data_IF_059042009503
#
_entry.id   IF_059042009503
#
_cell.length_a   1.000
_cell.length_b   1.000
_cell.length_c   1.000
_cell.angle_alpha   90.00
_cell.angle_beta   90.00
_cell.angle_gamma   90.00
#
_symmetry.space_group_name_H-M   'P 1'
#
loop_
_entity.id
_entity.type
_entity.pdbx_description
1 polymer ?
#
# COMPACT_ATOMS: atom_id res chain seq x y z
N UNK A 1 -20.53 -55.31 12.02
CA UNK A 1 -20.15 -54.46 13.13
C UNK A 1 -18.56 -53.91 13.48
N UNK A 2 -17.60 -55.19 12.19
CA UNK A 2 -16.41 -54.28 12.48
C UNK A 2 -15.74 -53.44 11.41
N UNK A 3 -16.28 -53.79 10.50
CA UNK A 3 -16.43 -52.86 8.67
C UNK A 3 -16.78 -51.12 9.31
N UNK A 4 -17.78 -50.75 9.93
CA UNK A 4 -18.38 -49.39 10.98
C UNK A 4 -17.09 -49.02 11.05
N UNK A 5 -16.66 -49.61 12.67
CA UNK A 5 -15.55 -49.34 13.29
C UNK A 5 -13.91 -48.78 12.42
N UNK A 6 -13.71 -49.49 11.30
CA UNK A 6 -12.88 -49.17 10.65
C UNK A 6 -13.15 -47.82 9.73
N UNK A 7 -14.31 -47.99 8.93
CA UNK A 7 -14.66 -46.63 8.40
C UNK A 7 -14.90 -45.55 9.19
N UNK A 8 -15.20 -45.77 10.57
CA UNK A 8 -15.12 -44.52 11.67
C UNK A 8 -13.88 -44.00 11.80
N UNK A 9 -12.57 -44.67 11.90
CA UNK A 9 -11.51 -44.68 12.15
C UNK A 9 -10.90 -44.24 11.09
N UNK A 10 -11.56 -44.45 10.21
CA UNK A 10 -10.28 -43.71 8.80
C UNK A 10 -10.77 -42.46 8.28
N UNK A 11 -12.24 -42.22 8.90
CA UNK A 11 -13.14 -41.10 8.53
C UNK A 11 -12.01 -39.79 9.75
N UNK A 12 -11.93 -40.68 10.97
CA UNK A 12 -11.37 -39.52 12.11
C UNK A 12 -10.22 -39.00 11.56
N UNK A 13 -9.20 -40.08 11.06
CA UNK A 13 -7.73 -39.70 10.54
C UNK A 13 -8.05 -38.56 9.44
N UNK A 14 -8.69 -38.98 8.72
CA UNK A 14 -8.81 -38.00 7.40
C UNK A 14 -9.64 -36.74 7.74
N UNK A 15 -10.07 -36.53 8.90
CA UNK A 15 -10.68 -35.42 9.14
C UNK A 15 -9.78 -34.45 10.08
N UNK A 16 -8.67 -35.20 10.61
CA UNK A 16 -8.07 -34.91 11.83
C UNK A 16 -6.58 -34.27 11.15
N UNK A 17 -6.05 -34.98 9.92
CA UNK A 17 -5.56 -34.52 9.08
C UNK A 17 -5.53 -33.29 8.26
N UNK A 18 -6.58 -32.79 7.40
CA UNK A 18 -7.31 -31.86 7.07
C UNK A 18 -7.42 -30.58 7.96
N UNK A 19 -7.87 -30.87 9.12
CA UNK A 19 -8.42 -29.56 9.88
C UNK A 19 -6.69 -29.22 10.67
N UNK A 20 -5.44 -30.39 10.40
CA UNK A 20 -4.31 -29.68 10.57
C UNK A 20 -3.44 -28.67 9.66
N UNK A 21 -3.91 -29.76 8.14
CA UNK A 21 -3.61 -28.75 7.42
C UNK A 21 -3.88 -26.85 6.96
N UNK A 22 -5.41 -26.83 7.40
CA UNK A 22 -5.99 -25.98 7.09
C UNK A 22 -5.79 -25.08 8.66
N UNK A 23 -5.11 -25.17 9.37
CA UNK A 23 -4.85 -24.38 10.95
C UNK A 23 -3.46 -23.92 10.33
N UNK A 24 -2.36 -24.80 9.95
CA UNK A 24 -0.99 -24.48 9.25
C UNK A 24 -0.86 -24.21 8.63
N UNK A 25 -1.92 -23.70 7.53
CA UNK A 25 -1.37 -22.31 6.73
C UNK A 25 -0.85 -21.21 7.60
N UNK A 26 0.42 -20.79 6.89
CA UNK A 26 0.12 -19.66 7.98
C UNK A 26 -1.33 -18.65 7.29
N UNK A 27 -1.90 -17.98 8.36
CA UNK A 27 -1.86 -16.66 7.71
C UNK A 27 -1.15 -15.57 7.39
N UNK A 28 -0.85 -16.25 5.93
CA UNK A 28 -0.32 -15.12 4.86
C UNK A 28 -1.46 -14.35 5.00
N UNK A 29 -1.25 -13.08 5.59
CA UNK A 29 -1.74 -12.66 5.80
C UNK A 29 -1.86 -11.40 4.53
N UNK A 30 -3.43 -11.19 3.67
CA UNK A 30 -2.98 -10.75 2.57
C UNK A 30 -3.23 -9.17 2.90
N UNK A 31 -2.14 -8.69 3.20
CA UNK A 31 -1.49 -7.69 3.10
C UNK A 31 -0.89 -8.04 2.07
N UNK A 32 -1.65 -8.32 0.99
CA UNK A 32 -0.99 -8.00 -0.56
C UNK A 32 -0.96 -6.12 -0.43
N UNK A 33 0.26 -5.98 0.30
CA UNK A 33 0.52 -4.49 -0.25
C UNK A 33 0.72 -4.34 -1.29
N UNK A 34 0.68 -2.71 -1.99
CA UNK A 34 0.94 -2.61 -3.16
C UNK A 34 2.13 -2.72 -4.09
N UNK A 35 2.97 -4.01 -3.79
CA UNK A 35 4.20 -4.60 -4.30
C UNK A 35 4.29 -4.03 -5.65
N UNK A 36 3.41 -4.15 -6.91
CA UNK A 36 3.40 -3.69 -7.92
C UNK A 36 3.42 -1.83 -7.93
N UNK A 37 2.61 -1.46 -7.09
CA UNK A 37 2.62 -0.14 -7.29
C UNK A 37 4.43 0.54 -6.93
N UNK A 38 4.56 0.08 -5.68
CA UNK A 38 6.23 0.11 -5.32
C UNK A 38 7.25 0.14 -6.21
N UNK A 39 6.93 -0.92 -6.96
CA UNK A 39 8.40 -2.01 -7.73
C UNK A 39 8.36 -1.07 -8.78
N UNK A 40 7.14 -0.56 -9.52
CA UNK A 40 7.69 -0.07 -10.85
C UNK A 40 8.62 1.28 -11.01
N UNK A 41 9.02 1.21 -11.79
CA UNK A 41 10.12 2.32 -12.68
C UNK A 41 9.31 3.67 -12.93
N UNK A 42 8.00 3.50 -13.22
CA UNK A 42 7.55 4.39 -13.72
C UNK A 42 6.40 4.86 -13.10
N UNK A 43 6.12 6.91 -13.29
CA UNK A 43 5.44 6.77 -12.44
C UNK A 43 3.75 6.44 -12.63
N UNK A 44 3.15 6.70 -14.42
CA UNK A 44 2.06 5.91 -14.75
C UNK A 44 2.01 4.50 -14.47
N UNK A 45 2.48 3.63 -14.58
CA UNK A 45 2.55 2.70 -13.97
C UNK A 45 2.16 2.05 -13.14
N UNK A 46 2.74 2.91 -11.88
CA UNK A 46 2.92 2.56 -10.22
C UNK A 46 1.37 3.58 -10.36
N UNK A 47 0.59 4.45 -10.46
CA UNK A 47 -0.59 5.09 -10.54
C UNK A 47 -1.69 4.02 -11.32
N UNK A 48 -1.53 3.44 -12.18
CA UNK A 48 -2.10 2.51 -12.98
C UNK A 48 -2.38 1.27 -12.15
N UNK A 49 -1.62 0.78 -11.31
CA UNK A 49 -1.16 -0.31 -10.21
C UNK A 49 -1.65 -0.26 -8.74
N UNK A 50 -2.02 1.39 -8.55
CA UNK A 50 -2.57 1.71 -7.26
C UNK A 50 -3.47 2.37 -7.45
N UNK A 51 -4.41 3.05 -8.95
CA UNK A 51 -5.83 3.57 -8.40
C UNK A 51 -6.24 3.02 -9.69
N UNK A 52 -5.66 1.98 -10.84
CA UNK A 52 -6.10 1.34 -12.39
C UNK A 52 -6.31 2.63 -13.13
N UNK A 53 -5.86 3.64 -13.20
CA UNK A 53 -5.65 4.58 -14.21
C UNK A 53 -4.86 5.95 -13.65
N UNK A 54 -3.97 6.14 -14.51
CA UNK A 54 -2.86 7.42 -14.79
C UNK A 54 -3.42 8.95 -15.05
N UNK A 55 -5.04 9.03 -15.03
CA UNK A 55 -5.19 10.22 -14.86
C UNK A 55 -5.68 10.74 -14.19
N UNK A 56 -4.94 12.07 -13.73
CA UNK A 56 -4.92 13.19 -12.72
C UNK A 56 -5.67 14.70 -12.96
N UNK A 57 -6.39 15.07 -12.32
CA UNK A 57 -7.11 16.02 -11.95
C UNK A 57 -6.36 17.03 -11.00
N UNK A 58 -5.76 18.26 -11.23
CA UNK A 58 -5.73 19.83 -10.95
C UNK A 58 -6.68 19.75 -9.99
N UNK A 59 -5.95 20.12 -8.33
CA UNK A 59 -7.00 20.42 -7.24
C UNK A 59 -6.11 21.88 -6.83
N UNK A 60 -7.09 22.93 -6.46
CA UNK A 60 -5.97 23.76 -5.72
C UNK A 60 -6.30 23.45 -4.26
N UNK A 61 -7.16 22.87 -3.96
CA UNK A 61 -7.44 22.05 -2.64
C UNK A 61 -6.17 21.55 -1.92
N UNK A 62 -5.51 21.28 -2.35
CA UNK A 62 -4.67 20.40 -2.63
C UNK A 62 -3.41 20.84 -2.04
N UNK A 63 -2.75 21.26 -0.74
CA UNK A 63 -1.64 21.73 -0.28
C UNK A 63 -0.24 21.29 -0.32
N UNK A 64 0.58 21.30 -0.87
CA UNK A 64 1.73 20.87 -0.71
C UNK A 64 2.86 21.55 -0.01
N UNK A 65 3.18 21.29 1.36
CA UNK A 65 4.41 21.99 1.80
C UNK A 65 5.63 20.97 1.18
N UNK A 66 6.64 21.46 0.68
CA UNK A 66 7.73 21.08 0.28
C UNK A 66 9.23 22.02 0.51
N UNK A 67 9.99 21.98 1.47
CA UNK A 67 11.43 23.02 1.19
C UNK A 67 12.00 23.12 -0.27
N UNK A 68 12.40 24.11 -0.98
CA UNK A 68 12.55 24.84 -1.98
C UNK A 68 14.29 24.13 -2.59
N UNK A 69 14.61 23.80 -1.06
CA UNK A 69 16.29 23.08 -1.15
C UNK A 69 15.80 22.24 -0.46
N UNK A 70 16.28 20.79 -0.64
CA UNK A 70 16.95 20.13 0.43
C UNK A 70 18.12 19.99 0.18
N UNK A 71 18.74 20.40 1.62
CA UNK A 71 19.93 20.32 1.45
C UNK A 71 20.71 19.03 1.69
N UNK A 72 19.72 17.94 2.19
CA UNK A 72 20.19 16.73 2.69
C UNK A 72 18.93 16.18 1.58
N UNK A 73 19.03 15.55 0.52
CA UNK A 73 18.37 14.72 -0.51
C UNK A 73 18.19 13.52 0.07
N UNK A 74 19.07 12.58 1.46
CA UNK A 74 18.66 11.69 2.51
C UNK A 74 17.46 11.71 3.23
N UNK A 75 16.67 12.93 3.79
CA UNK A 75 15.73 13.36 4.59
C UNK A 75 15.30 14.49 4.11
N UNK A 76 14.53 14.44 3.05
CA UNK A 76 13.18 16.18 2.63
C UNK A 76 11.47 15.63 3.29
N UNK A 77 11.60 16.28 3.89
CA UNK A 77 9.75 16.92 5.08
C UNK A 77 9.08 17.13 4.06
N UNK A 78 8.10 16.70 3.74
CA UNK A 78 7.13 16.56 2.73
C UNK A 78 5.70 16.76 3.43
N UNK A 79 5.20 17.61 3.61
CA UNK A 79 3.39 17.60 4.34
C UNK A 79 2.22 18.20 3.45
N UNK A 80 1.09 17.22 2.90
CA UNK A 80 0.18 16.98 2.37
C UNK A 80 -0.54 17.48 3.45
N UNK A 81 -1.45 18.42 2.77
CA UNK A 81 -2.74 18.61 3.02
C UNK A 81 -4.10 18.74 2.09
N UNK A 82 -5.05 18.47 2.65
CA UNK A 82 -5.83 18.62 1.22
C UNK A 82 -7.43 19.22 2.53
N UNK A 83 -7.91 19.98 1.52
CA UNK A 83 -9.44 20.69 1.96
C UNK A 83 -10.68 19.71 1.52
N UNK A 84 -10.22 18.74 0.41
CA UNK A 84 -11.25 17.93 -0.20
C UNK A 84 -12.28 17.61 1.25
N UNK A 85 -13.96 16.92 0.91
CA UNK A 85 -14.03 15.96 1.90
C UNK A 85 -14.20 14.71 1.09
N UNK A 86 -14.06 13.88 2.07
CA UNK A 86 -14.11 12.21 2.00
C UNK A 86 -12.67 11.84 1.27
N UNK A 87 -11.40 12.35 1.83
CA UNK A 87 -10.31 11.82 1.11
C UNK A 87 -10.00 10.32 1.74
N UNK A 88 -10.31 9.08 1.00
CA UNK A 88 -9.89 7.73 1.61
C UNK A 88 -7.72 8.25 1.16
N UNK A 89 -7.55 8.00 0.17
CA UNK A 89 -6.03 8.06 0.06
C UNK A 89 -5.10 9.14 -0.17
N UNK A 90 -4.02 9.14 0.48
CA UNK A 90 -3.29 10.54 -0.20
C UNK A 90 -1.74 9.51 -0.68
N UNK A 91 -1.34 9.86 -1.66
CA UNK A 91 -0.04 9.17 -2.41
C UNK A 91 0.99 10.39 -2.54
N UNK A 92 2.42 10.12 -2.20
CA UNK A 92 3.16 11.01 -2.69
C UNK A 92 4.06 10.15 -3.47
N UNK A 93 4.45 11.01 -5.04
CA UNK A 93 4.98 10.72 -5.98
C UNK A 93 6.53 11.47 -5.75
N UNK A 94 7.65 10.78 -6.44
CA UNK A 94 8.80 11.18 -6.56
C UNK A 94 9.18 10.47 -8.18
N UNK A 95 8.94 11.32 -8.78
CA UNK A 95 8.98 11.18 -10.48
C UNK A 95 10.33 10.91 -11.19
N UNK A 96 11.38 11.98 -10.42
CA UNK A 96 13.19 10.89 -11.00
C UNK A 96 13.62 9.87 -9.91
N UNK A 97 12.77 9.65 -9.08
CA UNK A 97 13.56 8.52 -8.14
C UNK A 97 12.99 7.06 -9.01
N UNK A 98 14.17 6.52 -8.79
CA UNK A 98 13.82 4.76 -9.08
C UNK A 98 13.08 3.80 -8.88
N UNK A 99 11.96 4.31 -7.85
CA UNK A 99 10.85 3.95 -7.64
C UNK A 99 10.22 4.63 -7.30
N UNK A 100 8.90 5.30 -7.72
CA UNK A 100 8.20 6.84 -8.04
C UNK A 100 7.69 7.13 -6.81
N UNK A 101 6.70 5.59 -6.24
CA UNK A 101 5.66 6.14 -5.56
C UNK A 101 6.75 5.85 -4.13
N UNK A 102 6.34 6.81 -3.54
CA UNK A 102 7.50 7.53 -2.05
C UNK A 102 6.46 6.95 -1.06
N UNK A 103 5.00 6.91 -0.67
CA UNK A 103 4.85 6.76 0.04
C UNK A 103 2.97 6.58 0.07
N UNK A 104 2.12 5.81 0.64
CA UNK A 104 0.54 5.93 0.45
C UNK A 104 0.09 5.20 1.92
N UNK A 105 -0.97 6.14 1.83
CA UNK A 105 -1.56 6.50 2.95
C UNK A 105 -3.12 6.52 2.83
N UNK A 106 -3.56 5.12 3.45
CA UNK A 106 -4.89 4.88 3.36
C UNK A 106 -5.56 5.71 4.79
N UNK A 107 -6.75 7.27 4.37
CA UNK A 107 -7.22 7.66 5.53
C UNK A 107 -8.70 7.10 5.81
N UNK A 108 -8.64 6.56 7.14
CA UNK A 108 -10.60 6.09 7.66
C UNK A 108 -11.09 7.08 7.58
N UNK A 109 -12.67 7.14 7.14
CA UNK A 109 -13.62 8.14 7.50
C UNK A 109 -13.30 9.03 8.66
N UNK A 110 -13.11 10.19 8.49
CA UNK A 110 -13.45 11.24 9.61
C UNK A 110 -11.83 11.62 10.09
N UNK A 111 -11.03 11.03 9.51
CA UNK A 111 -9.64 11.55 9.58
C UNK A 111 -8.84 13.00 8.61
N UNK A 112 -8.84 13.76 9.87
CA UNK A 112 -8.03 15.01 9.15
C UNK A 112 -7.14 14.72 7.74
N UNK A 113 -7.81 15.16 6.68
CA UNK A 113 -6.62 14.90 5.24
C UNK A 113 -5.13 15.93 5.24
N UNK A 114 -4.82 15.23 6.41
CA UNK A 114 -3.24 16.34 6.70
C UNK A 114 -1.85 14.69 6.74
N UNK A 115 -0.93 15.09 6.08
CA UNK A 115 0.02 13.79 6.74
C UNK A 115 1.30 14.79 5.99
N UNK A 116 2.19 13.77 6.95
CA UNK A 116 3.56 14.70 7.08
C UNK A 116 4.72 13.54 7.05
N UNK A 117 5.51 13.54 6.15
CA UNK A 117 6.38 12.44 5.76
C UNK A 117 7.66 12.68 5.31
N UNK A 118 8.88 11.89 6.38
CA UNK A 118 10.25 12.74 5.79
C UNK A 118 10.58 11.07 4.40
N UNK A 119 10.94 11.78 3.14
CA UNK A 119 11.01 11.18 1.60
C UNK A 119 12.72 11.27 1.33
N UNK A 120 13.13 10.31 0.87
CA UNK A 120 14.46 10.84 0.38
C UNK A 120 14.20 10.73 -1.25
N UNK A 121 14.87 11.92 -1.40
CA UNK A 121 15.04 12.84 -2.93
C UNK A 121 16.32 11.97 -3.63
N UNK A 122 16.35 11.71 -4.86
CA UNK A 122 17.57 11.46 -5.68
C UNK A 122 17.67 12.62 -6.28
N UNK A 123 17.03 13.08 -6.75
CA UNK A 123 17.73 14.39 -7.47
C UNK A 123 16.35 15.92 -7.28
N UNK A 124 16.81 16.83 -8.01
CA UNK A 124 15.83 18.23 -8.35
C UNK A 124 14.61 17.67 -8.89
N UNK A 125 13.43 17.53 -8.63
CA UNK A 125 12.20 17.63 -9.46
C UNK A 125 11.06 18.04 -8.68
N UNK A 126 9.98 18.37 -9.03
CA UNK A 126 9.05 18.36 -8.90
C UNK A 126 7.86 17.22 -8.34
N UNK A 127 7.93 17.34 -6.46
CA UNK A 127 7.00 16.46 -6.18
C UNK A 127 5.76 16.24 -6.02
#
# INVERSE_FOLDING_TARGET
MRENRRLLLKGLIGFTTLAATLTAMPKLALAKWSEKAFDNDSMDGALDALYGSSELTADDEITLKVPEIAENGAVVPVTVKSKLDNVTNISVFASKNPQPLAASFTLPEGTASEVSVRIRLGETQIV
#
